data_IF_220576681618
#
_entry.id   IF_220576681618
#
_cell.length_a   1.000
_cell.length_b   1.000
_cell.length_c   1.000
_cell.angle_alpha   90.00
_cell.angle_beta   90.00
_cell.angle_gamma   90.00
#
_symmetry.space_group_name_H-M   'P 1'
#
loop_
_entity.id
_entity.type
_entity.pdbx_description
1 polymer ?
#
# COMPACT_ATOMS: atom_id res chain seq x y z
N UNK A 1 -28.38 25.69 27.10
CA UNK A 1 -28.22 24.44 27.64
C UNK A 1 -27.47 24.33 26.39
N UNK A 2 -27.42 24.38 25.09
CA UNK A 2 -27.15 23.84 23.75
C UNK A 2 -25.59 24.26 23.26
N UNK A 3 -25.31 24.97 24.34
CA UNK A 3 -24.00 25.73 23.65
C UNK A 3 -22.39 24.34 24.35
N UNK A 4 -23.15 23.57 25.33
CA UNK A 4 -22.17 22.63 26.04
C UNK A 4 -21.90 21.41 25.45
N UNK A 5 -22.79 20.84 24.68
CA UNK A 5 -22.68 19.91 23.67
C UNK A 5 -22.09 20.14 22.85
N UNK A 6 -22.18 21.18 22.26
CA UNK A 6 -21.04 21.74 20.90
C UNK A 6 -19.69 21.48 21.22
N UNK A 7 -19.49 22.05 22.53
CA UNK A 7 -17.89 21.77 22.65
C UNK A 7 -17.46 20.49 23.43
N UNK A 8 -18.25 20.00 23.87
CA UNK A 8 -18.31 18.25 24.00
C UNK A 8 -18.13 17.71 22.51
N UNK A 9 -18.66 17.72 21.77
CA UNK A 9 -18.24 16.93 20.20
C UNK A 9 -17.03 17.78 19.82
N UNK A 10 -16.73 19.51 19.54
CA UNK A 10 -15.96 19.12 19.15
C UNK A 10 -14.34 18.84 19.87
N UNK A 11 -14.52 18.50 21.12
CA UNK A 11 -13.45 17.53 22.14
C UNK A 11 -13.30 16.71 21.95
N UNK A 12 -14.10 15.59 21.43
CA UNK A 12 -13.89 14.13 20.95
C UNK A 12 -13.81 14.34 19.76
N UNK A 13 -14.27 15.23 18.94
CA UNK A 13 -13.50 14.85 17.67
C UNK A 13 -12.53 15.40 17.24
N UNK A 14 -11.52 16.35 17.97
CA UNK A 14 -10.07 16.54 18.25
C UNK A 14 -9.21 15.67 19.40
N UNK A 15 -9.60 14.78 19.80
CA UNK A 15 -9.13 13.31 20.59
C UNK A 15 -9.19 12.65 19.95
N UNK A 16 -9.89 12.52 19.07
CA UNK A 16 -10.21 11.32 17.47
C UNK A 16 -9.02 11.45 16.61
N UNK A 17 -8.80 13.00 16.18
CA UNK A 17 -7.78 13.00 15.42
C UNK A 17 -6.45 13.40 15.88
N UNK A 18 -6.07 13.82 17.12
CA UNK A 18 -5.03 13.72 17.88
C UNK A 18 -4.57 12.00 18.12
N UNK A 19 -5.04 11.13 18.03
CA UNK A 19 -4.90 9.70 18.34
C UNK A 19 -3.98 8.88 16.80
N UNK A 20 -4.54 9.80 15.81
CA UNK A 20 -4.23 9.14 14.25
C UNK A 20 -2.70 9.63 13.70
N UNK A 21 -2.40 10.58 14.69
CA UNK A 21 -0.72 10.65 13.74
C UNK A 21 0.69 10.81 14.79
N UNK A 22 0.92 9.76 15.19
CA UNK A 22 2.02 9.26 15.52
C UNK A 22 2.81 8.95 14.58
N UNK A 23 2.73 10.14 13.75
CA UNK A 23 4.31 9.04 12.52
C UNK A 23 5.76 8.79 13.49
N UNK A 24 5.99 7.74 13.89
CA UNK A 24 7.41 7.48 14.20
C UNK A 24 7.98 6.92 12.96
N UNK A 25 9.17 7.77 12.37
CA UNK A 25 10.04 7.47 11.35
C UNK A 25 11.00 6.79 12.34
N UNK A 26 11.46 5.07 12.09
CA UNK A 26 12.38 4.85 12.16
C UNK A 26 13.59 5.08 10.95
N UNK A 27 14.67 5.47 11.50
CA UNK A 27 15.53 6.18 10.48
C UNK A 27 16.65 4.21 10.17
N UNK A 28 16.25 3.83 8.68
CA UNK A 28 16.80 2.16 8.69
C UNK A 28 18.27 2.61 8.43
N UNK A 29 18.86 3.92 8.29
CA UNK A 29 20.13 4.01 7.75
C UNK A 29 21.25 4.05 9.80
N UNK A 30 20.28 4.03 10.51
CA UNK A 30 20.51 4.03 11.64
C UNK A 30 21.00 2.08 12.36
N UNK A 31 22.48 1.92 13.18
CA UNK A 31 23.00 0.92 13.30
C UNK A 31 22.58 0.44 14.47
N UNK A 32 21.82 1.22 15.35
CA UNK A 32 20.89 0.24 16.25
C UNK A 32 19.51 0.03 15.77
N UNK A 33 19.39 0.58 15.12
CA UNK A 33 17.76 0.36 14.20
C UNK A 33 17.68 -1.14 13.55
N UNK A 34 18.92 -0.86 12.76
CA UNK A 34 19.05 -2.53 12.08
C UNK A 34 19.47 -3.49 12.33
N UNK A 35 20.16 -3.36 14.10
CA UNK A 35 20.55 -4.43 14.90
C UNK A 35 19.39 -4.87 15.83
N UNK A 36 18.39 -3.57 16.27
CA UNK A 36 17.40 -3.87 16.98
C UNK A 36 16.36 -4.91 16.11
N UNK A 37 16.09 -4.53 14.61
CA UNK A 37 15.00 -5.01 13.34
C UNK A 37 15.80 -7.05 13.07
N UNK A 38 16.88 -7.32 13.43
CA UNK A 38 17.86 -8.19 13.45
C UNK A 38 17.22 -9.07 14.62
N UNK A 39 17.70 -8.64 15.57
CA UNK A 39 17.40 -9.35 17.06
C UNK A 39 16.24 -9.50 16.88
N UNK A 40 15.22 -8.92 16.87
CA UNK A 40 13.80 -8.96 16.71
C UNK A 40 12.89 -9.87 15.80
N UNK A 41 13.75 -10.19 14.96
CA UNK A 41 13.34 -10.84 13.50
C UNK A 41 13.77 -12.27 13.96
N UNK A 42 14.48 -12.42 14.61
CA UNK A 42 15.07 -14.29 15.33
C UNK A 42 13.96 -14.22 15.94
N UNK A 43 13.42 -13.63 16.93
CA UNK A 43 12.02 -14.16 17.76
C UNK A 43 10.84 -14.30 17.28
N UNK A 44 10.27 -14.16 15.84
CA UNK A 44 9.45 -13.98 15.48
C UNK A 44 9.41 -15.31 15.22
N UNK A 45 7.63 -15.96 15.17
CA UNK A 45 7.34 -16.90 14.87
C UNK A 45 6.85 -16.91 13.72
N UNK A 46 7.39 -17.47 12.51
CA UNK A 46 7.22 -18.11 11.22
C UNK A 46 6.51 -18.91 10.91
N UNK A 47 5.51 -19.72 11.81
CA UNK A 47 4.67 -20.62 11.52
C UNK A 47 3.20 -19.78 10.84
N UNK A 48 3.15 -18.73 11.35
CA UNK A 48 1.99 -18.03 11.36
C UNK A 48 2.25 -17.26 9.88
N UNK A 49 1.13 -17.12 9.08
CA UNK A 49 1.01 -15.91 7.88
C UNK A 49 1.56 -14.68 7.99
N UNK A 50 1.30 -14.31 9.58
CA UNK A 50 1.74 -12.59 10.31
C UNK A 50 2.56 -12.81 10.67
N UNK A 51 3.29 -13.78 11.08
CA UNK A 51 4.99 -13.80 11.62
C UNK A 51 5.78 -13.76 10.48
N UNK A 52 5.31 -14.90 9.56
CA UNK A 52 6.06 -14.38 7.66
C UNK A 52 6.09 -12.87 7.50
N UNK A 53 4.75 -12.74 7.95
CA UNK A 53 4.78 -10.85 7.42
C UNK A 53 5.60 -10.07 7.54
N UNK A 54 5.87 -9.88 9.53
CA UNK A 54 6.19 -9.43 10.74
C UNK A 54 7.69 -9.37 10.12
N UNK A 55 8.48 -10.93 10.06
CA UNK A 55 9.84 -10.87 9.66
C UNK A 55 10.07 -10.61 8.56
N UNK A 56 10.03 -10.67 7.42
CA UNK A 56 9.67 -9.51 5.95
C UNK A 56 10.01 -8.21 6.14
N UNK A 57 9.21 -7.74 6.94
CA UNK A 57 9.08 -6.26 7.42
C UNK A 57 10.68 -6.27 7.76
N UNK A 58 10.72 -7.00 8.99
CA UNK A 58 11.96 -6.79 9.44
C UNK A 58 13.48 -7.05 8.84
N UNK A 59 13.35 -8.06 7.90
CA UNK A 59 14.55 -8.21 7.12
C UNK A 59 14.87 -6.97 6.46
N UNK A 60 14.05 -6.33 5.61
CA UNK A 60 13.66 -4.92 5.08
C UNK A 60 14.83 -3.99 5.77
N UNK A 61 14.08 -3.64 6.77
CA UNK A 61 14.64 -2.58 7.91
C UNK A 61 15.87 -2.93 8.51
N UNK A 62 16.26 -4.51 8.13
CA UNK A 62 17.79 -4.83 8.80
C UNK A 62 18.68 -4.62 7.51
N UNK A 63 17.89 -4.95 6.65
CA UNK A 63 18.89 -4.56 5.36
C UNK A 63 19.38 -3.15 5.06
N UNK A 64 18.37 -2.41 6.01
CA UNK A 64 19.06 -0.36 5.47
C UNK A 64 17.40 -0.23 4.64
N UNK A 65 16.58 -0.96 3.78
CA UNK A 65 15.70 -0.68 3.24
C UNK A 65 14.24 0.54 3.97
N UNK A 66 13.87 1.44 3.55
CA UNK A 66 12.51 2.06 4.00
C UNK A 66 11.53 1.25 3.82
N UNK A 67 10.69 0.84 5.23
CA UNK A 67 9.71 -0.03 5.06
C UNK A 67 8.52 1.10 5.13
N UNK A 68 7.17 1.10 4.07
CA UNK A 68 6.15 1.90 4.67
C UNK A 68 5.00 1.09 4.68
N UNK A 69 4.16 1.56 5.92
CA UNK A 69 2.81 1.00 6.00
C UNK A 69 1.83 1.94 5.53
N UNK A 70 1.03 1.30 4.47
CA UNK A 70 -0.05 2.30 3.65
C UNK A 70 -1.66 1.08 4.43
N UNK A 71 -2.20 2.22 4.91
CA UNK A 71 -3.66 1.60 5.49
C UNK A 71 -4.81 1.82 4.12
N UNK A 72 -5.82 0.81 3.90
CA UNK A 72 -6.55 1.37 2.61
C UNK A 72 -6.93 2.95 2.84
N UNK A 73 -7.35 2.98 3.65
CA UNK A 73 -8.09 4.71 3.48
C UNK A 73 -6.81 5.70 3.21
N UNK A 74 -5.39 5.38 3.06
CA UNK A 74 -4.11 6.36 3.07
C UNK A 74 -4.34 6.64 1.87
N UNK A 75 -3.79 7.69 1.15
CA UNK A 75 -3.82 8.43 -0.02
C UNK A 75 -2.44 8.50 -0.92
N UNK A 76 -2.33 8.28 -1.85
CA UNK A 76 -0.69 8.33 -2.45
C UNK A 76 -1.03 9.30 -3.62
N UNK A 77 0.06 9.59 -4.35
CA UNK A 77 0.22 10.00 -5.16
C UNK A 77 0.76 9.30 -6.57
N UNK A 78 0.36 9.87 -7.64
CA UNK A 78 0.19 8.69 -9.25
C UNK A 78 1.59 8.01 -8.90
N UNK A 79 2.64 8.56 -8.65
CA UNK A 79 3.87 7.67 -8.71
C UNK A 79 4.19 7.08 -7.38
N UNK A 80 3.80 7.08 -6.60
CA UNK A 80 3.70 6.13 -5.32
C UNK A 80 2.55 4.75 -5.62
N UNK A 81 1.32 5.52 -6.15
CA UNK A 81 0.58 3.96 -6.84
C UNK A 81 1.32 3.34 -8.17
N UNK A 82 1.83 3.93 -8.78
CA UNK A 82 2.74 3.55 -9.96
C UNK A 82 3.96 1.81 -9.23
N UNK A 83 4.66 2.40 -7.95
CA UNK A 83 5.38 1.84 -7.48
C UNK A 83 4.84 -0.04 -6.96
N UNK A 84 3.53 0.57 -6.23
CA UNK A 84 2.22 -0.58 -5.61
C UNK A 84 1.87 -1.63 -6.90
N UNK A 85 1.45 -0.82 -8.24
CA UNK A 85 1.29 -1.43 -9.33
C UNK A 85 2.00 -2.33 -9.96
N UNK A 86 3.54 -1.79 -9.60
CA UNK A 86 4.61 -2.66 -10.61
C UNK A 86 4.51 -1.69 -12.11
N UNK A 87 4.19 -0.62 -12.17
CA UNK A 87 3.70 -0.03 -13.42
C UNK A 87 4.33 1.47 -13.28
N UNK A 88 4.63 1.69 -14.76
CA UNK A 88 5.05 3.35 -15.11
C UNK A 88 4.23 3.81 -14.54
N UNK A 89 4.22 5.50 -14.06
CA UNK A 89 3.53 6.57 -13.67
C UNK A 89 2.35 7.13 -15.04
N UNK A 90 3.18 7.22 -16.02
CA UNK A 90 2.57 7.42 -17.30
C UNK A 90 0.75 6.26 -16.95
N UNK A 91 1.58 5.21 -16.95
CA UNK A 91 0.28 3.90 -17.04
C UNK A 91 -0.90 4.31 -15.81
N UNK A 92 -0.34 4.60 -15.15
CA UNK A 92 -1.21 5.26 -13.70
C UNK A 92 -2.43 6.16 -14.07
N UNK A 93 -1.43 7.74 -14.62
CA UNK A 93 -2.25 8.98 -15.26
C UNK A 93 -2.88 8.55 -16.59
N UNK A 94 -2.54 7.32 -17.51
CA UNK A 94 -4.12 6.60 -18.51
C UNK A 94 -5.20 5.94 -17.00
N UNK A 95 -4.67 5.39 -16.62
CA UNK A 95 -5.81 4.62 -15.68
C UNK A 95 -7.21 5.66 -15.15
N UNK A 96 -6.29 6.74 -15.00
CA UNK A 96 -6.98 7.90 -14.26
C UNK A 96 -7.78 8.38 -15.07
N UNK A 97 -7.36 8.74 -16.32
CA UNK A 97 -8.15 9.13 -17.45
C UNK A 97 -9.07 8.57 -17.73
N UNK A 98 -8.72 7.17 -18.60
CA UNK A 98 -9.64 6.35 -18.58
C UNK A 98 -10.89 5.97 -17.69
N UNK A 99 -10.80 6.56 -15.93
CA UNK A 99 -11.67 6.12 -15.26
C UNK A 99 -11.75 4.94 -14.39
N UNK A 100 -10.06 4.26 -14.69
CA UNK A 100 -10.60 2.59 -14.22
C UNK A 100 -9.50 2.53 -12.93
N UNK A 101 -8.81 3.66 -12.51
CA UNK A 101 -8.02 3.94 -11.20
C UNK A 101 -9.25 5.74 -11.03
N UNK A 102 -10.46 5.46 -9.67
CA UNK A 102 -10.51 6.26 -9.32
C UNK A 102 -9.77 7.31 -8.43
N UNK A 103 -9.78 8.85 -8.92
CA UNK A 103 -9.09 9.88 -8.07
C UNK A 103 -9.36 11.43 -7.90
N UNK A 104 -9.10 11.68 -6.43
CA UNK A 104 -9.45 13.10 -6.66
C UNK A 104 -8.29 14.41 -6.89
N UNK A 105 -8.46 15.16 -7.00
CA UNK A 105 -7.96 16.56 -6.98
C UNK A 105 -8.19 17.27 -5.78
N UNK A 106 -6.95 17.47 -5.30
CA UNK A 106 -6.72 17.96 -3.94
C UNK A 106 -7.42 19.84 -4.54
N UNK A 107 -8.43 20.35 -3.50
CA UNK A 107 -8.40 21.93 -4.26
C UNK A 107 -7.42 22.99 -4.54
N UNK A 108 -7.54 23.45 -5.45
CA UNK A 108 -6.81 24.63 -6.14
C UNK A 108 -5.72 24.21 -6.89
N UNK A 109 -5.83 22.80 -7.20
CA UNK A 109 -3.90 22.18 -7.52
C UNK A 109 -4.16 21.14 -8.92
N UNK A 110 -3.99 20.59 -9.18
CA UNK A 110 -3.60 19.57 -10.19
C UNK A 110 -3.40 18.48 -9.98
N UNK A 111 -2.97 18.11 -8.47
CA UNK A 111 -2.59 16.81 -8.09
C UNK A 111 -3.77 16.16 -7.85
N UNK A 112 -3.30 14.90 -8.16
CA UNK A 112 -4.20 13.98 -7.98
C UNK A 112 -3.71 12.73 -6.92
N UNK A 113 -4.71 12.63 -6.29
CA UNK A 113 -4.59 11.84 -5.26
C UNK A 113 -5.44 10.37 -5.46
N UNK A 114 -4.97 9.27 -4.77
CA UNK A 114 -5.63 7.82 -5.44
C UNK A 114 -5.81 7.29 -3.94
N UNK A 115 -6.73 6.55 -3.85
CA UNK A 115 -6.95 5.70 -2.32
C UNK A 115 -6.00 4.26 -2.95
N UNK A 116 -5.68 4.37 -0.99
CA UNK A 116 -4.68 3.03 -1.55
C UNK A 116 -5.55 1.81 -1.47
N UNK A 117 -6.53 1.65 -0.94
CA UNK A 117 -8.05 0.67 -1.89
C UNK A 117 -7.97 0.28 -2.84
N UNK A 118 -8.04 1.37 -3.72
CA UNK A 118 -8.11 1.21 -5.42
C UNK A 118 -7.00 0.55 -6.20
N UNK A 119 -5.56 1.26 -5.29
CA UNK A 119 -4.63 1.08 -5.97
C UNK A 119 -4.20 -0.58 -5.85
N UNK A 120 -4.82 -1.64 -4.41
CA UNK A 120 -4.65 -2.36 -4.33
C UNK A 120 -5.58 -3.45 -5.26
N UNK A 121 -7.20 -2.71 -5.24
CA UNK A 121 -7.89 -4.01 -5.81
C UNK A 121 -7.51 -3.70 -7.49
N UNK A 122 -6.78 -2.31 -8.24
CA UNK A 122 -6.46 -2.63 -9.70
C UNK A 122 -4.99 -3.48 -9.42
N UNK A 123 -4.51 -3.61 -8.37
CA UNK A 123 -3.30 -4.52 -8.61
C UNK A 123 -3.72 -5.77 -8.71
N UNK A 124 -4.91 -6.31 -7.76
CA UNK A 124 -5.25 -7.84 -7.51
C UNK A 124 -5.92 -8.39 -8.82
N UNK A 125 -6.72 -7.48 -9.60
CA UNK A 125 -7.78 -7.34 -10.70
C UNK A 125 -6.43 -7.56 -11.91
N UNK A 126 -5.21 -6.96 -11.98
CA UNK A 126 -4.25 -7.01 -12.49
C UNK A 126 -3.64 -8.95 -12.70
N UNK A 127 -3.06 -9.09 -11.72
CA UNK A 127 -2.72 -10.24 -11.30
C UNK A 127 -3.57 -11.31 -11.72
N UNK A 128 -5.01 -11.01 -11.55
CA UNK A 128 -6.05 -12.45 -11.16
C UNK A 128 -6.08 -12.03 -13.35
N UNK A 129 -6.04 -11.18 -14.08
CA UNK A 129 -5.62 -11.31 -15.39
C UNK A 129 -5.05 -12.11 -15.99
N UNK A 130 -3.60 -11.71 -16.07
CA UNK A 130 -2.54 -12.55 -15.82
C UNK A 130 -2.39 -13.92 -15.81
N UNK A 131 -3.27 -14.46 -14.67
CA UNK A 131 -2.82 -15.54 -14.09
C UNK A 131 -3.89 -16.23 -15.01
N UNK A 132 -4.67 -15.31 -15.56
CA UNK A 132 -6.16 -16.17 -16.11
C UNK A 132 -5.23 -16.13 -17.56
N UNK A 133 -4.31 -15.68 -18.39
CA UNK A 133 -4.20 -15.34 -19.33
C UNK A 133 -3.26 -16.53 -19.37
N UNK A 134 -2.14 -16.76 -18.65
CA UNK A 134 -1.51 -17.83 -18.69
C UNK A 134 -1.79 -18.99 -18.45
N UNK A 135 -3.38 -19.35 -17.41
CA UNK A 135 -3.60 -20.72 -17.36
C UNK A 135 -4.16 -21.02 -19.10
N UNK A 136 -4.54 -19.77 -19.55
CA UNK A 136 -4.87 -20.11 -21.15
C UNK A 136 -4.27 -20.64 -22.07
N UNK A 137 -3.19 -19.97 -21.99
CA UNK A 137 -1.87 -20.46 -22.55
C UNK A 137 -1.35 -21.48 -22.51
N UNK A 138 -1.51 -22.21 -20.64
CA UNK A 138 -0.95 -23.62 -20.76
C UNK A 138 -1.46 -24.24 -21.14
N UNK A 139 -3.34 -23.98 -21.40
CA UNK A 139 -4.40 -25.20 -22.10
C UNK A 139 -4.06 -25.49 -23.42
N UNK A 140 -3.53 -24.05 -24.61
CA UNK A 140 -3.24 -23.72 -26.16
C UNK A 140 -2.36 -24.72 -25.91
N UNK A 141 -0.92 -24.41 -25.37
CA UNK A 141 0.12 -25.19 -25.54
C UNK A 141 -0.60 -27.02 -25.36
N UNK A 142 -0.81 -27.04 -24.63
CA UNK A 142 -1.43 -28.75 -24.27
C UNK A 142 -1.72 -29.35 -25.14
N UNK A 143 -3.04 -28.22 -26.03
CA UNK A 143 -4.00 -28.99 -26.21
C UNK A 143 -2.79 -28.76 -28.51
N UNK A 144 -1.65 -28.31 -28.04
CA UNK A 144 -1.47 -28.44 -29.68
C UNK A 144 -1.29 -27.16 -30.47
N UNK A 145 -2.06 -25.89 -29.37
CA UNK A 145 -2.66 -25.30 -30.59
C UNK A 145 -1.38 -23.77 -30.36
N UNK A 146 -0.09 -23.34 -29.57
CA UNK A 146 0.15 -22.67 -29.50
C UNK A 146 1.69 -22.46 -30.57
N UNK A 147 1.82 -23.45 -31.76
CA UNK A 147 2.22 -22.95 -32.60
C UNK A 147 1.46 -22.69 -34.19
N UNK A 148 1.01 -21.62 -34.52
CA UNK A 148 0.80 -21.16 -35.61
C UNK A 148 0.68 -19.78 -35.96
#
# INVERSE_FOLDING_TARGET
MESRLHLLHILEYRACMASAMTTETLDPTDASVRSDAMRIAESVDTSTTVGKFVRSMLDHVAAGETVIVLRPEDEVKPAEAARILGVTRQYVDRLCEDEVLPFRRLPGSSHRRIRVADVIDARDERQRLRDGHAALLAVLADAGLADT
#
